data_IF_879519566431
#
_entry.id   IF_879519566431
#
_cell.length_a   1.000
_cell.length_b   1.000
_cell.length_c   1.000
_cell.angle_alpha   90.00
_cell.angle_beta   90.00
_cell.angle_gamma   90.00
#
_symmetry.space_group_name_H-M   'P 1'
#
loop_
_entity.id
_entity.type
_entity.pdbx_description
1 polymer ?
#
# COMPACT_ATOMS: atom_id res chain seq x y z
N UNK A 1 3.70 9.88 -31.06
CA UNK A 1 2.48 10.59 -30.76
C UNK A 1 1.70 10.11 -32.04
N UNK A 2 0.57 9.40 -32.28
CA UNK A 2 -0.52 9.27 -33.14
C UNK A 2 -1.60 10.53 -33.24
N UNK A 3 -1.77 10.65 -34.28
CA UNK A 3 -2.66 12.23 -34.59
C UNK A 3 -4.19 11.64 -35.04
N UNK A 4 -4.79 12.30 -33.88
CA UNK A 4 -6.60 12.09 -34.52
C UNK A 4 -6.86 13.09 -36.13
N UNK A 5 -7.43 12.32 -36.91
CA UNK A 5 -7.88 13.28 -38.24
C UNK A 5 -9.11 14.24 -37.26
N UNK A 6 -9.59 15.22 -37.95
CA UNK A 6 -10.89 16.09 -37.25
C UNK A 6 -12.26 14.85 -37.38
N UNK A 7 -12.30 14.27 -38.26
CA UNK A 7 -13.39 13.43 -38.44
C UNK A 7 -13.79 12.45 -37.33
N UNK A 8 -12.46 11.77 -36.81
CA UNK A 8 -11.84 10.68 -36.17
C UNK A 8 -12.29 11.37 -34.96
N UNK A 9 -11.73 12.52 -34.39
CA UNK A 9 -11.77 13.43 -33.02
C UNK A 9 -13.87 13.15 -33.42
N UNK A 10 -14.08 14.22 -34.15
CA UNK A 10 -16.09 13.98 -34.00
C UNK A 10 -16.89 12.72 -33.58
N UNK A 11 -16.11 11.87 -34.34
CA UNK A 11 -16.65 10.58 -33.54
C UNK A 11 -16.79 10.25 -32.43
N UNK A 12 -15.16 10.37 -31.70
CA UNK A 12 -15.41 9.51 -30.23
C UNK A 12 -15.74 10.62 -29.74
N UNK A 13 -15.86 11.76 -29.78
CA UNK A 13 -16.27 12.83 -28.87
C UNK A 13 -18.30 12.78 -28.37
N UNK A 14 -19.09 11.95 -29.99
CA UNK A 14 -19.88 12.11 -29.86
C UNK A 14 -20.65 10.40 -29.04
N UNK A 15 -19.14 9.61 -29.00
CA UNK A 15 -19.44 8.83 -28.17
C UNK A 15 -19.54 8.86 -26.67
N UNK A 16 -18.77 10.07 -26.07
CA UNK A 16 -18.69 10.54 -24.99
C UNK A 16 -19.91 11.15 -24.44
N UNK A 17 -20.50 10.94 -23.21
CA UNK A 17 -21.15 11.39 -22.09
C UNK A 17 -21.09 12.95 -22.57
N UNK A 18 -22.39 13.48 -22.26
CA UNK A 18 -21.94 15.04 -21.77
C UNK A 18 -21.24 15.89 -20.76
N UNK A 19 -21.29 14.77 -19.43
CA UNK A 19 -20.25 15.23 -18.23
C UNK A 19 -18.66 15.18 -19.07
N UNK A 20 -18.55 14.22 -19.73
CA UNK A 20 -17.45 13.51 -20.15
C UNK A 20 -16.99 14.68 -21.08
N UNK A 21 -17.54 14.88 -22.39
CA UNK A 21 -17.06 16.28 -22.67
C UNK A 21 -16.87 17.26 -22.67
N UNK A 22 -17.80 17.85 -21.63
CA UNK A 22 -17.73 19.10 -20.78
C UNK A 22 -16.40 19.16 -20.21
N UNK A 23 -16.36 17.85 -19.28
CA UNK A 23 -14.94 17.59 -18.94
C UNK A 23 -13.45 17.87 -19.67
N UNK A 24 -13.83 17.10 -21.06
CA UNK A 24 -12.53 17.12 -21.66
C UNK A 24 -12.86 18.83 -22.44
N UNK A 25 -13.64 19.57 -23.02
CA UNK A 25 -13.33 21.06 -23.03
C UNK A 25 -13.05 21.95 -21.83
N UNK A 26 -13.13 21.88 -21.00
CA UNK A 26 -12.90 22.37 -19.52
C UNK A 26 -11.47 22.43 -19.41
N UNK A 27 -10.89 20.75 -19.45
CA UNK A 27 -9.70 20.61 -19.91
C UNK A 27 -8.57 21.21 -20.67
N UNK A 28 -9.15 21.43 -21.60
CA UNK A 28 -8.68 21.80 -22.60
C UNK A 28 -8.60 23.07 -22.75
N UNK A 29 -9.49 24.05 -22.62
CA UNK A 29 -9.46 25.44 -22.03
C UNK A 29 -8.41 25.88 -20.58
N UNK A 30 -8.46 24.90 -20.03
CA UNK A 30 -7.33 25.30 -18.84
C UNK A 30 -6.20 24.79 -19.26
N UNK A 31 -5.82 23.89 -20.26
CA UNK A 31 -4.54 23.57 -20.48
C UNK A 31 -3.92 24.67 -21.54
N UNK A 32 -4.90 25.68 -22.09
CA UNK A 32 -4.72 26.09 -23.67
C UNK A 32 -4.34 27.68 -22.70
N UNK A 33 -4.91 27.78 -21.51
CA UNK A 33 -5.00 29.12 -20.35
C UNK A 33 -3.32 28.98 -19.87
N UNK A 34 -3.44 28.37 -19.09
CA UNK A 34 -2.18 27.86 -18.68
C UNK A 34 -0.89 27.77 -19.56
N UNK A 35 -0.99 27.12 -20.48
CA UNK A 35 0.38 27.03 -21.16
C UNK A 35 0.24 28.62 -22.18
N UNK A 36 -0.45 29.46 -22.52
CA UNK A 36 -0.30 30.44 -22.90
C UNK A 36 0.10 31.63 -21.79
N UNK A 37 -0.15 31.56 -20.59
CA UNK A 37 0.25 32.26 -19.17
C UNK A 37 1.86 31.83 -18.96
N UNK A 38 2.70 30.55 -19.43
CA UNK A 38 3.39 30.51 -19.18
C UNK A 38 4.83 30.80 -19.71
N UNK A 39 4.50 30.79 -21.37
CA UNK A 39 4.74 31.11 -22.79
C UNK A 39 5.06 32.90 -22.21
N UNK A 40 4.05 33.67 -22.19
CA UNK A 40 3.62 35.16 -21.78
C UNK A 40 4.56 35.60 -20.13
N UNK A 41 4.99 34.43 -19.30
CA UNK A 41 5.71 34.59 -18.20
C UNK A 41 7.15 34.65 -18.32
N UNK A 42 7.41 33.56 -19.20
CA UNK A 42 8.64 33.22 -19.75
C UNK A 42 9.65 34.32 -20.49
N UNK A 43 8.81 35.05 -20.91
CA UNK A 43 9.29 36.02 -22.08
C UNK A 43 9.03 37.38 -21.41
N UNK A 44 8.28 37.80 -20.40
CA UNK A 44 8.61 38.61 -20.00
C UNK A 44 9.61 38.93 -18.56
N UNK A 45 9.75 37.90 -18.06
CA UNK A 45 11.46 37.14 -17.24
C UNK A 45 12.75 37.17 -18.03
N UNK A 46 12.68 37.51 -19.72
CA UNK A 46 13.53 37.36 -19.89
C UNK A 46 13.75 39.09 -20.87
N UNK A 47 12.73 39.98 -20.69
CA UNK A 47 12.98 40.98 -22.06
C UNK A 47 13.14 41.84 -19.75
N UNK A 48 14.33 43.04 -20.44
CA UNK A 48 14.71 44.09 -19.25
C UNK A 48 14.34 45.34 -19.75
N UNK A 49 13.24 45.38 -20.90
CA UNK A 49 13.11 46.67 -21.38
C UNK A 49 11.61 47.02 -21.47
N UNK A 50 11.47 48.08 -20.78
CA UNK A 50 9.84 48.55 -20.77
C UNK A 50 8.70 48.37 -21.75
N UNK A 51 9.43 49.00 -22.82
CA UNK A 51 8.26 49.11 -24.27
C UNK A 51 7.58 47.68 -24.55
N UNK A 52 8.42 46.67 -24.13
CA UNK A 52 7.92 45.18 -24.63
C UNK A 52 6.66 44.88 -23.83
N UNK A 53 6.80 45.72 -22.94
CA UNK A 53 5.85 45.02 -21.68
C UNK A 53 4.11 44.93 -21.85
N UNK A 54 3.76 45.68 -22.99
CA UNK A 54 2.44 46.26 -23.73
C UNK A 54 1.92 44.41 -24.55
N UNK A 55 2.68 43.58 -24.96
CA UNK A 55 2.90 42.54 -25.57
C UNK A 55 2.44 41.91 -24.58
N UNK A 56 2.38 41.47 -23.28
CA UNK A 56 2.74 40.62 -22.20
C UNK A 56 1.43 41.07 -21.58
N UNK A 57 0.53 41.57 -21.72
CA UNK A 57 -0.67 42.09 -21.02
C UNK A 57 -2.41 41.13 -21.54
N UNK A 58 -1.94 40.70 -22.70
CA UNK A 58 -2.76 39.57 -22.89
C UNK A 58 -2.94 38.36 -22.86
N UNK A 59 -4.10 38.15 -22.00
CA UNK A 59 -4.43 36.34 -21.79
C UNK A 59 -5.26 35.32 -22.65
N UNK A 60 -5.23 34.50 -22.20
CA UNK A 60 -5.96 33.58 -22.96
C UNK A 60 -7.33 33.96 -22.00
N UNK A 61 -8.61 33.71 -22.78
CA UNK A 61 -9.96 33.57 -22.04
C UNK A 61 -10.54 32.16 -22.28
N UNK A 62 -10.88 31.99 -23.82
CA UNK A 62 -11.57 30.96 -23.84
C UNK A 62 -11.40 30.64 -25.95
N UNK A 63 -11.92 29.05 -25.45
CA UNK A 63 -11.88 28.41 -26.64
C UNK A 63 -13.22 27.78 -26.80
N UNK A 64 -13.46 27.90 -28.26
CA UNK A 64 -14.92 27.57 -28.42
C UNK A 64 -14.47 26.75 -29.94
N UNK A 65 -15.41 25.74 -30.06
CA UNK A 65 -15.80 24.67 -31.26
C UNK A 65 -17.06 24.39 -31.73
N UNK A 66 -17.07 25.32 -32.67
CA UNK A 66 -18.32 24.91 -33.33
C UNK A 66 -18.57 24.17 -33.64
N UNK A 67 -18.08 22.82 -33.79
CA UNK A 67 -18.40 21.43 -33.70
C UNK A 67 -18.60 21.09 -35.76
N UNK A 68 -18.81 20.01 -36.18
CA UNK A 68 -18.71 19.04 -37.35
C UNK A 68 -19.78 20.41 -37.95
N UNK A 69 -20.70 20.92 -37.65
CA UNK A 69 -21.53 21.80 -38.24
C UNK A 69 -21.69 23.44 -38.29
N UNK A 70 -20.14 23.36 -37.97
CA UNK A 70 -19.89 25.12 -38.07
C UNK A 70 -19.90 25.45 -39.08
N UNK A 71 -19.85 25.30 -39.98
CA UNK A 71 -20.76 25.88 -41.67
C UNK A 71 -21.85 26.31 -41.74
N UNK A 72 -22.45 25.76 -41.57
CA UNK A 72 -24.11 25.74 -41.43
C UNK A 72 -24.80 26.50 -39.75
N UNK A 73 -23.75 26.26 -38.90
CA UNK A 73 -24.22 26.91 -37.56
C UNK A 73 -24.45 28.59 -37.30
N UNK A 74 -25.27 28.79 -36.87
CA UNK A 74 -25.96 30.07 -36.64
C UNK A 74 -26.13 30.54 -35.33
N UNK A 75 -25.55 31.61 -34.33
CA UNK A 75 -24.71 33.04 -35.56
C UNK A 75 -23.07 31.91 -35.51
N UNK A 76 -22.68 32.26 -36.81
CA UNK A 76 -21.12 31.81 -37.10
C UNK A 76 -20.13 32.61 -36.48
N UNK A 77 -19.13 31.42 -36.09
CA UNK A 77 -17.59 31.86 -35.26
C UNK A 77 -16.86 32.56 -36.03
N UNK A 78 -16.78 34.01 -35.99
CA UNK A 78 -16.10 35.05 -37.37
C UNK A 78 -14.74 34.92 -36.29
N UNK A 79 -13.35 35.58 -37.24
CA UNK A 79 -12.31 36.29 -37.01
C UNK A 79 -12.67 37.74 -36.91
N UNK A 80 -11.69 38.09 -36.45
CA UNK A 80 -11.34 39.24 -36.40
C UNK A 80 -11.38 39.74 -37.91
N UNK A 81 -10.68 39.19 -39.15
CA UNK A 81 -10.77 39.32 -40.06
C UNK A 81 -11.87 38.96 -40.96
N UNK A 82 -12.94 38.35 -40.37
CA UNK A 82 -14.43 37.98 -41.01
C UNK A 82 -14.52 36.85 -41.37
N UNK A 83 -13.27 36.04 -41.92
CA UNK A 83 -13.34 34.41 -42.16
C UNK A 83 -14.33 33.28 -41.04
N UNK A 84 -14.92 33.07 -41.38
CA UNK A 84 -15.94 32.18 -40.69
C UNK A 84 -15.03 31.05 -40.24
N UNK A 85 -15.05 30.68 -38.60
CA UNK A 85 -14.08 29.48 -38.03
C UNK A 85 -14.97 28.79 -37.46
N UNK A 86 -14.34 27.36 -37.40
CA UNK A 86 -14.67 26.17 -37.10
C UNK A 86 -13.89 26.36 -35.18
N UNK A 87 -12.86 26.75 -34.98
CA UNK A 87 -12.28 26.96 -33.75
C UNK A 87 -11.87 28.60 -33.97
N UNK A 88 -12.18 28.99 -32.10
CA UNK A 88 -12.37 30.52 -32.02
C UNK A 88 -11.21 30.33 -31.06
N UNK A 89 -10.18 31.07 -30.33
CA UNK A 89 -9.37 31.57 -29.64
C UNK A 89 -9.44 32.89 -29.21
N UNK A 90 -10.07 32.98 -28.53
CA UNK A 90 -10.59 34.36 -27.21
C UNK A 90 -9.52 35.01 -26.50
N UNK A 91 -8.71 36.05 -26.91
CA UNK A 91 -7.74 36.66 -25.78
C UNK A 91 -8.44 38.03 -25.27
N UNK A 92 -7.82 38.48 -24.47
CA UNK A 92 -8.16 40.08 -23.36
C UNK A 92 -6.79 40.36 -23.56
N UNK A 93 -6.87 41.59 -23.50
CA UNK A 93 -5.42 42.46 -23.30
C UNK A 93 -6.32 42.89 -21.95
N UNK A 94 -5.72 42.58 -20.78
CA UNK A 94 -5.34 43.08 -19.23
C UNK A 94 -5.81 44.72 -18.92
N UNK A 95 -4.82 45.66 -20.16
CA UNK A 95 -4.64 47.10 -19.54
C UNK A 95 -6.10 47.61 -20.09
N UNK A 96 -6.17 47.01 -22.15
CA UNK A 96 -7.18 47.85 -22.45
C UNK A 96 -8.29 47.67 -22.33
N UNK A 97 -8.28 46.68 -21.74
CA UNK A 97 -9.62 45.18 -21.66
C UNK A 97 -10.38 45.05 -23.34
N UNK A 98 -9.40 44.91 -24.49
CA UNK A 98 -9.62 44.38 -25.46
C UNK A 98 -9.66 43.42 -25.74
N UNK A 99 -10.53 42.79 -26.34
CA UNK A 99 -10.86 41.23 -26.80
C UNK A 99 -10.66 41.20 -27.80
N UNK A 100 -10.18 40.35 -28.82
CA UNK A 100 -9.93 39.83 -29.74
C UNK A 100 -10.03 38.13 -29.90
N UNK A 101 -11.01 38.03 -31.21
CA UNK A 101 -11.73 36.62 -31.72
C UNK A 101 -10.91 36.03 -32.69
N UNK A 102 -10.10 35.00 -32.80
CA UNK A 102 -9.59 34.64 -34.10
C UNK A 102 -9.27 32.94 -34.29
N UNK A 103 -8.99 32.51 -35.68
CA UNK A 103 -8.28 31.52 -35.60
C UNK A 103 -6.62 31.26 -35.28
N UNK A 104 -6.29 30.08 -34.99
CA UNK A 104 -5.04 29.64 -34.44
C UNK A 104 -3.88 30.10 -35.84
N UNK A 105 -4.24 30.48 -37.20
CA UNK A 105 -3.40 30.49 -38.32
C UNK A 105 -3.27 32.45 -37.63
N UNK A 106 -3.99 33.02 -37.32
CA UNK A 106 -4.07 34.09 -37.31
C UNK A 106 -3.73 35.07 -35.98
N UNK A 107 -3.07 33.97 -35.14
CA UNK A 107 -2.84 34.39 -33.83
C UNK A 107 -2.01 35.33 -34.03
N UNK A 108 -0.27 35.11 -34.88
CA UNK A 108 0.04 36.68 -34.96
C UNK A 108 -0.30 37.80 -35.64
N UNK A 109 -1.10 37.81 -36.55
CA UNK A 109 -1.12 39.10 -36.85
C UNK A 109 -2.65 39.93 -36.45
N UNK A 110 -3.23 39.39 -35.34
CA UNK A 110 -4.25 39.85 -34.57
C UNK A 110 -3.67 40.31 -33.31
N UNK A 111 -2.73 39.95 -32.75
CA UNK A 111 -2.36 40.17 -31.48
C UNK A 111 -1.13 40.89 -31.27
N UNK A 112 -0.64 40.96 -32.44
CA UNK A 112 0.80 41.44 -32.42
C UNK A 112 1.77 41.04 -31.54
N UNK A 113 1.88 40.19 -31.26
CA UNK A 113 3.09 39.43 -30.64
C UNK A 113 4.16 39.08 -31.66
N UNK A 114 5.57 39.55 -30.81
CA UNK A 114 6.75 39.14 -31.91
C UNK A 114 6.58 37.58 -32.60
N UNK A 115 7.09 37.78 -33.84
CA UNK A 115 6.69 35.61 -34.37
C UNK A 115 7.01 34.62 -33.69
N UNK A 116 8.35 35.20 -32.69
CA UNK A 116 8.53 33.55 -32.19
C UNK A 116 7.78 33.43 -31.01
N UNK A 117 7.09 34.31 -30.33
CA UNK A 117 6.12 34.28 -29.42
C UNK A 117 5.09 33.60 -29.88
N UNK A 118 4.54 33.94 -30.88
CA UNK A 118 3.42 33.25 -31.75
C UNK A 118 4.12 31.82 -31.75
N UNK A 119 4.59 31.39 -32.49
CA UNK A 119 5.17 29.96 -33.01
C UNK A 119 4.89 29.36 -31.62
N UNK A 120 5.68 29.75 -30.50
CA UNK A 120 5.87 29.31 -29.22
C UNK A 120 4.76 28.84 -28.22
N UNK A 121 3.79 29.58 -28.45
CA UNK A 121 2.22 30.08 -28.10
C UNK A 121 1.38 28.65 -28.73
N UNK A 122 1.38 28.82 -30.08
CA UNK A 122 1.23 27.67 -31.39
C UNK A 122 1.43 26.40 -30.65
N UNK A 123 2.72 26.14 -30.80
CA UNK A 123 2.97 24.62 -30.28
C UNK A 123 2.61 23.96 -28.86
N UNK A 124 2.88 24.81 -27.82
CA UNK A 124 2.18 25.15 -26.33
C UNK A 124 0.31 24.60 -27.01
N UNK A 125 -0.59 25.38 -27.57
CA UNK A 125 -1.55 24.90 -27.76
C UNK A 125 -1.69 23.57 -28.42
N UNK A 126 -1.29 23.17 -29.56
CA UNK A 126 -0.71 21.96 -30.40
C UNK A 126 -0.93 20.82 -29.20
N UNK A 127 0.06 20.92 -28.82
CA UNK A 127 0.83 20.02 -27.49
C UNK A 127 -0.93 19.67 -26.88
N UNK A 128 -1.25 21.04 -26.02
CA UNK A 128 -2.81 20.63 -25.28
C UNK A 128 -3.81 19.60 -26.02
N UNK A 129 -3.96 19.95 -27.75
CA UNK A 129 -4.57 19.36 -28.43
C UNK A 129 -4.54 17.70 -28.91
N UNK A 130 -2.80 17.18 -28.50
CA UNK A 130 -2.08 16.41 -28.80
C UNK A 130 -2.86 15.38 -27.20
N UNK A 131 -2.52 16.41 -25.91
CA UNK A 131 -3.04 15.44 -24.93
C UNK A 131 -4.89 15.42 -25.23
N UNK A 132 -5.16 15.62 -25.77
CA UNK A 132 -6.77 15.53 -25.91
C UNK A 132 -6.68 14.55 -26.61
N UNK A 133 -6.14 14.24 -27.91
CA UNK A 133 -6.02 13.13 -28.87
C UNK A 133 -5.69 11.69 -28.03
N UNK A 134 -4.52 12.06 -26.82
CA UNK A 134 -4.14 10.23 -26.59
C UNK A 134 -5.51 10.19 -26.07
N UNK A 135 -6.22 11.28 -25.12
CA UNK A 135 -7.68 10.76 -24.32
C UNK A 135 -8.33 9.84 -25.32
N UNK A 136 -9.12 10.72 -26.41
CA UNK A 136 -9.75 10.42 -27.12
C UNK A 136 -8.92 8.55 -28.04
N UNK A 137 -8.35 8.55 -28.59
CA UNK A 137 -7.09 7.15 -28.76
C UNK A 137 -7.59 6.03 -27.56
N UNK A 138 -7.59 6.16 -26.57
CA UNK A 138 -7.32 5.70 -24.99
C UNK A 138 -8.81 5.09 -24.94
N UNK A 139 -9.68 6.02 -24.99
CA UNK A 139 -11.02 5.88 -25.27
C UNK A 139 -12.02 4.80 -26.39
N UNK A 140 -11.36 5.31 -27.60
CA UNK A 140 -11.64 4.42 -29.06
C UNK A 140 -10.86 2.68 -28.67
N UNK A 141 -9.63 2.77 -27.39
CA UNK A 141 -9.23 1.15 -27.47
C UNK A 141 -9.70 0.60 -26.11
N UNK A 142 -10.57 1.46 -25.57
CA UNK A 142 -11.40 1.05 -24.45
C UNK A 142 -10.42 0.48 -23.34
N UNK A 143 -9.23 2.02 -22.89
CA UNK A 143 -7.98 2.08 -22.03
C UNK A 143 -8.87 1.88 -20.50
N UNK A 144 -8.08 0.78 -19.49
CA UNK A 144 -7.96 1.07 -18.01
C UNK A 144 -7.20 0.79 -17.27
N UNK A 145 -7.52 1.61 -16.52
CA UNK A 145 -6.20 1.05 -15.33
C UNK A 145 -5.33 -0.19 -15.47
N UNK A 146 -6.28 -1.27 -15.78
CA UNK A 146 -5.51 -2.89 -15.73
C UNK A 146 -4.60 -3.15 -16.84
N UNK A 147 -5.27 -2.22 -18.18
CA UNK A 147 -4.07 -2.30 -19.46
C UNK A 147 -3.11 -1.46 -19.08
N UNK A 148 -2.89 -1.13 -17.97
CA UNK A 148 -1.38 0.33 -17.77
C UNK A 148 -0.71 -1.20 -16.94
N UNK A 149 -1.18 -1.75 -16.29
CA UNK A 149 -0.61 -2.72 -15.51
C UNK A 149 -0.97 -2.30 -13.66
N UNK A 150 -2.12 -1.73 -13.59
CA UNK A 150 -2.60 -1.07 -12.23
C UNK A 150 -3.71 -1.59 -12.22
N UNK A 151 -3.64 -3.22 -11.30
CA UNK A 151 -4.54 -4.01 -10.90
C UNK A 151 -6.04 -3.09 -9.94
N UNK A 152 -5.15 -2.67 -8.98
CA UNK A 152 -5.75 -1.91 -7.98
C UNK A 152 -5.65 -0.75 -7.15
N UNK A 153 -6.10 0.26 -6.81
CA UNK A 153 -5.64 1.62 -6.70
C UNK A 153 -5.98 1.38 -4.91
N UNK A 154 -4.72 1.16 -4.01
CA UNK A 154 -5.27 0.92 -2.62
C UNK A 154 -6.07 2.81 -1.90
N UNK A 155 -7.19 2.38 -0.99
CA UNK A 155 -8.09 3.71 -0.77
C UNK A 155 -7.03 4.77 -0.04
N UNK A 156 -6.14 4.69 0.62
CA UNK A 156 -5.18 4.93 1.53
C UNK A 156 -4.15 6.03 0.42
N UNK A 157 -4.31 5.59 -0.75
CA UNK A 157 -3.08 6.60 -1.50
C UNK A 157 -4.22 7.68 -1.91
N UNK A 158 -3.53 8.99 -1.44
CA UNK A 158 -3.60 10.36 -2.06
C UNK A 158 -3.78 10.67 -3.20
N UNK A 159 -4.87 10.60 -4.33
CA UNK A 159 -4.66 10.73 -5.12
C UNK A 159 -4.98 12.24 -6.04
N UNK A 160 -4.16 12.62 -6.92
CA UNK A 160 -3.97 14.02 -7.15
C UNK A 160 -5.42 14.32 -7.99
N UNK A 161 -6.09 15.83 -7.89
CA UNK A 161 -7.41 16.02 -8.03
C UNK A 161 -7.61 16.17 -9.39
N UNK A 162 -6.29 16.12 -9.91
CA UNK A 162 -6.44 16.17 -11.74
C UNK A 162 -6.73 14.43 -12.31
N UNK A 163 -5.80 13.67 -11.59
CA UNK A 163 -6.14 12.12 -11.68
C UNK A 163 -7.26 11.85 -11.17
N UNK A 164 -7.77 12.20 -10.04
CA UNK A 164 -9.20 11.91 -9.37
C UNK A 164 -10.36 12.08 -10.30
N UNK A 165 -10.20 12.90 -10.60
CA UNK A 165 -11.49 13.78 -11.17
C UNK A 165 -11.64 13.13 -12.83
N UNK A 166 -10.67 12.52 -13.19
CA UNK A 166 -10.57 11.79 -14.90
C UNK A 166 -11.02 10.41 -14.12
N UNK A 167 -10.68 9.79 -13.15
CA UNK A 167 -11.42 8.29 -12.56
C UNK A 167 -12.95 8.38 -12.61
N UNK A 168 -12.77 9.25 -11.74
CA UNK A 168 -14.47 9.33 -10.97
C UNK A 168 -14.99 9.70 -12.76
N UNK A 169 -15.44 10.03 -13.35
CA UNK A 169 -15.90 10.20 -14.64
C UNK A 169 -15.58 8.98 -15.92
N UNK A 170 -14.69 8.24 -15.50
CA UNK A 170 -14.03 7.12 -16.01
C UNK A 170 -13.67 7.31 -17.24
N UNK A 171 -12.68 8.65 -17.21
CA UNK A 171 -12.10 8.98 -18.40
C UNK A 171 -10.95 8.08 -18.06
N UNK A 172 -10.25 8.22 -19.43
CA UNK A 172 -8.39 7.52 -19.38
C UNK A 172 -7.50 8.23 -18.97
N UNK A 173 -6.24 8.44 -18.42
CA UNK A 173 -5.32 8.87 -17.64
C UNK A 173 -4.69 9.13 -19.18
N UNK A 174 -3.96 10.53 -19.10
CA UNK A 174 -2.71 10.58 -19.88
C UNK A 174 -1.25 9.79 -19.29
N UNK A 175 -0.67 9.55 -20.42
CA UNK A 175 0.64 9.00 -19.77
C UNK A 175 1.38 9.39 -18.80
N UNK A 176 1.73 11.01 -19.04
CA UNK A 176 2.11 11.14 -17.90
C UNK A 176 1.65 10.65 -16.29
N UNK A 177 0.06 11.30 -16.24
CA UNK A 177 -0.08 10.59 -14.99
C UNK A 177 -0.31 9.59 -14.75
N UNK A 178 -0.65 8.64 -15.79
CA UNK A 178 0.00 6.86 -15.43
C UNK A 178 1.18 6.76 -15.09
N UNK A 179 2.11 7.49 -15.55
CA UNK A 179 3.38 7.76 -14.34
C UNK A 179 3.59 8.27 -13.63
N UNK A 180 2.85 9.39 -13.12
CA UNK A 180 2.80 10.40 -12.00
C UNK A 180 2.03 8.82 -11.14
N UNK A 181 1.15 8.47 -11.23
CA UNK A 181 0.63 7.09 -10.11
C UNK A 181 0.93 6.27 -9.93
N UNK A 182 1.84 5.59 -10.79
CA UNK A 182 2.82 4.61 -10.48
C UNK A 182 4.24 5.17 -9.70
N UNK A 183 4.45 6.25 -9.30
CA UNK A 183 5.35 6.40 -9.03
C UNK A 183 4.66 6.51 -7.24
N UNK A 184 3.43 7.22 -7.57
CA UNK A 184 3.08 7.20 -6.21
C UNK A 184 2.61 5.85 -5.62
N UNK A 185 1.76 5.07 -6.95
CA UNK A 185 2.18 3.31 -5.63
C UNK A 185 2.95 2.90 -5.67
N UNK A 186 4.50 3.22 -6.09
CA UNK A 186 5.39 2.90 -5.32
C UNK A 186 6.07 3.36 -4.61
N UNK A 187 6.31 4.72 -4.15
CA UNK A 187 5.87 4.94 -2.67
C UNK A 187 5.45 4.02 -1.83
N UNK A 188 4.10 4.74 -1.96
CA UNK A 188 3.16 3.94 -0.92
C UNK A 188 3.19 2.68 -0.55
N UNK A 189 3.57 1.37 -1.44
CA UNK A 189 4.47 0.16 -1.18
C UNK A 189 5.67 0.22 -0.59
N UNK A 190 6.69 1.12 -1.03
CA UNK A 190 7.90 0.81 0.32
C UNK A 190 7.72 1.39 1.23
N UNK A 191 6.41 2.50 1.72
CA UNK A 191 6.03 2.91 3.02
C UNK A 191 5.80 2.05 3.44
N UNK A 192 4.56 1.34 3.20
CA UNK A 192 3.46 0.56 3.89
C UNK A 192 4.75 -0.73 4.25
N UNK A 193 5.87 -1.13 3.13
CA UNK A 193 6.90 -2.56 3.29
C UNK A 193 8.03 -2.01 4.77
N UNK A 194 8.35 -0.90 4.71
CA UNK A 194 8.81 -0.11 5.89
C UNK A 194 8.63 -0.26 7.12
N UNK A 195 7.14 0.00 7.03
CA UNK A 195 6.47 0.20 8.76
C UNK A 195 5.91 -1.19 9.06
N UNK A 196 5.50 -2.29 8.14
CA UNK A 196 5.41 -3.62 8.58
C UNK A 196 6.59 -4.47 9.19
N UNK A 197 8.28 -3.89 8.33
CA UNK A 197 9.10 -4.16 8.78
C UNK A 197 9.16 -3.35 9.88
N UNK A 198 9.03 -2.62 10.35
CA UNK A 198 9.82 -1.79 11.35
C UNK A 198 8.55 -2.39 12.67
N UNK A 199 7.60 -2.97 12.03
CA UNK A 199 6.14 -3.68 13.52
C UNK A 199 6.63 -4.90 13.55
N UNK A 200 7.13 -5.62 12.63
CA UNK A 200 8.14 -6.90 13.24
C UNK A 200 8.91 -6.74 14.34
N UNK A 201 9.84 -5.95 13.66
CA UNK A 201 11.04 -5.66 14.45
C UNK A 201 10.71 -5.00 16.05
N UNK A 202 9.66 -4.76 16.23
CA UNK A 202 8.91 -4.07 17.51
C UNK A 202 8.52 -5.22 18.30
N UNK A 203 7.57 -6.25 17.52
CA UNK A 203 6.72 -7.23 18.22
C UNK A 203 8.56 -8.41 18.71
N UNK A 204 9.52 -8.33 17.55
CA UNK A 204 10.16 -9.47 18.02
C UNK A 204 10.97 -9.08 19.39
N UNK A 205 11.51 -7.62 19.23
CA UNK A 205 12.16 -7.03 20.83
C UNK A 205 10.87 -6.58 22.22
N UNK A 206 9.67 -6.71 21.51
CA UNK A 206 9.19 -6.69 22.64
C UNK A 206 8.93 -8.41 23.37
N UNK A 207 8.90 -9.52 22.16
CA UNK A 207 8.88 -10.83 22.59
C UNK A 207 10.31 -11.09 23.54
N UNK A 208 11.83 -10.76 23.22
CA UNK A 208 13.00 -10.67 23.93
C UNK A 208 12.95 -9.97 24.78
N UNK A 209 11.86 -8.59 24.86
CA UNK A 209 12.16 -7.94 26.17
C UNK A 209 11.15 -8.50 27.29
N UNK A 210 10.27 -9.09 26.85
CA UNK A 210 9.35 -10.10 27.96
C UNK A 210 9.90 -11.96 28.05
N UNK A 211 11.13 -12.37 27.60
CA UNK A 211 11.81 -13.13 28.00
C UNK A 211 13.08 -13.16 28.89
N UNK A 212 12.87 -11.59 28.79
CA UNK A 212 14.39 -11.05 29.35
C UNK A 212 13.62 -10.86 31.10
N UNK A 213 12.57 -10.10 30.75
CA UNK A 213 11.47 -9.75 31.97
C UNK A 213 11.11 -11.08 32.66
N UNK A 214 11.05 -12.10 32.15
CA UNK A 214 10.87 -13.20 33.11
C UNK A 214 12.20 -13.91 33.52
N UNK A 215 13.00 -13.93 32.75
CA UNK A 215 14.75 -14.05 33.25
C UNK A 215 14.94 -13.66 34.68
N UNK A 216 14.78 -12.33 34.27
CA UNK A 216 15.46 -11.11 35.56
C UNK A 216 14.27 -11.51 36.64
N UNK A 217 12.89 -11.41 36.88
CA UNK A 217 12.20 -11.60 38.07
C UNK A 217 12.57 -13.30 37.93
N UNK A 218 12.99 -14.18 37.46
CA UNK A 218 13.12 -15.51 38.18
C UNK A 218 14.22 -15.44 38.62
N UNK A 219 15.27 -14.69 38.19
CA UNK A 219 16.50 -14.20 38.87
C UNK A 219 16.42 -13.27 40.39
N UNK A 220 15.08 -12.60 40.46
CA UNK A 220 14.91 -11.73 41.89
C UNK A 220 14.02 -12.76 42.85
N UNK A 221 13.39 -14.09 42.09
CA UNK A 221 12.60 -14.52 42.58
C UNK A 221 13.55 -15.45 43.44
N UNK A 222 14.66 -15.68 42.72
CA UNK A 222 15.79 -16.41 43.50
C UNK A 222 16.62 -15.83 44.35
N UNK A 223 16.61 -14.88 44.92
CA UNK A 223 17.35 -14.11 45.61
C UNK A 223 16.52 -13.11 46.82
N UNK A 224 15.40 -13.45 46.71
CA UNK A 224 14.44 -13.00 48.21
C UNK A 224 13.10 -13.70 48.37
N UNK A 225 13.74 -14.88 48.38
CA UNK A 225 12.37 -15.78 48.42
C UNK A 225 12.92 -17.19 48.92
N UNK A 226 13.66 -17.01 49.84
CA UNK A 226 13.70 -18.29 50.95
C UNK A 226 12.72 -17.98 52.26
N UNK A 227 11.88 -19.17 51.86
CA UNK A 227 10.42 -19.08 52.51
C UNK A 227 9.23 -19.45 52.01
N UNK A 228 8.64 -21.18 51.25
CA UNK A 228 7.54 -21.16 50.91
C UNK A 228 6.73 -20.22 49.55
N UNK A 229 7.15 -21.51 48.73
CA UNK A 229 6.56 -21.09 47.53
C UNK A 229 6.44 -22.40 46.48
N UNK A 230 5.74 -23.56 46.96
CA UNK A 230 6.30 -25.04 46.41
C UNK A 230 4.98 -25.18 45.31
N UNK A 231 5.83 -25.52 44.06
CA UNK A 231 4.76 -26.66 43.35
C UNK A 231 6.16 -27.52 42.03
N UNK A 232 6.97 -27.71 42.87
CA UNK A 232 8.37 -28.24 42.25
C UNK A 232 7.82 -29.78 41.99
N UNK A 233 7.68 -30.40 41.36
CA UNK A 233 7.07 -32.19 40.75
C UNK A 233 8.25 -33.14 41.60
N UNK A 234 7.92 -33.46 42.69
CA UNK A 234 9.03 -34.30 43.32
C UNK A 234 9.41 -35.36 42.75
N UNK A 235 10.20 -36.13 43.32
CA UNK A 235 10.89 -36.98 42.89
C UNK A 235 9.78 -38.39 42.89
N UNK A 236 9.23 -38.63 43.91
CA UNK A 236 7.78 -39.13 43.13
C UNK A 236 7.06 -39.09 42.23
N UNK A 237 6.83 -37.95 42.19
CA UNK A 237 5.81 -38.12 40.99
C UNK A 237 6.82 -38.05 39.03
N UNK A 238 7.78 -37.58 39.64
CA UNK A 238 8.95 -37.89 38.36
C UNK A 238 9.09 -39.73 38.04
N UNK A 239 8.56 -40.43 38.99
CA UNK A 239 9.16 -41.88 38.72
C UNK A 239 7.41 -41.83 38.82
N UNK A 240 6.43 -41.64 38.49
CA UNK A 240 5.18 -41.73 38.01
C UNK A 240 5.24 -41.14 37.00
N UNK A 241 5.85 -40.43 36.33
CA UNK A 241 5.95 -40.05 34.52
C UNK A 241 6.77 -41.57 33.96
N UNK A 242 8.12 -41.90 34.47
CA UNK A 242 8.44 -42.70 34.15
C UNK A 242 7.97 -44.36 34.18
N UNK A 243 6.98 -44.49 35.24
CA UNK A 243 6.27 -45.71 35.11
C UNK A 243 5.20 -45.61 34.17
N UNK A 244 4.42 -44.33 33.70
CA UNK A 244 3.48 -43.88 32.88
C UNK A 244 3.69 -44.43 31.67
N UNK A 245 4.92 -43.54 31.20
CA UNK A 245 5.81 -43.90 29.47
C UNK A 245 5.98 -45.72 29.72
N UNK A 246 6.39 -45.90 30.69
CA UNK A 246 6.64 -47.84 30.76
C UNK A 246 5.96 -48.52 30.67
N UNK A 247 4.89 -48.68 31.46
CA UNK A 247 3.48 -49.46 31.30
C UNK A 247 2.46 -49.35 30.34
N UNK A 248 2.67 -48.26 29.63
CA UNK A 248 1.41 -47.75 28.50
C UNK A 248 1.34 -48.63 27.30
N UNK A 249 2.81 -49.08 26.92
CA UNK A 249 2.73 -49.96 25.47
C UNK A 249 2.05 -49.49 24.19
N UNK A 250 1.84 -48.36 24.27
CA UNK A 250 1.42 -47.53 23.06
C UNK A 250 2.71 -47.16 22.54
N UNK A 251 2.86 -46.76 21.43
CA UNK A 251 3.95 -46.10 21.29
C UNK A 251 4.04 -44.73 20.94
N UNK A 252 2.72 -43.55 21.17
CA UNK A 252 2.88 -42.21 21.34
C UNK A 252 1.78 -41.48 21.72
N UNK A 253 2.00 -40.71 23.03
CA UNK A 253 1.37 -39.81 23.96
C UNK A 253 1.20 -38.89 23.44
N UNK A 254 0.24 -37.49 24.33
CA UNK A 254 0.41 -36.40 24.62
C UNK A 254 0.91 -35.59 25.74
N UNK A 255 1.40 -35.09 26.20
CA UNK A 255 2.10 -33.90 27.65
C UNK A 255 1.21 -33.91 28.38
N UNK A 256 -0.51 -33.96 28.04
CA UNK A 256 -1.60 -33.47 28.60
C UNK A 256 -2.21 -34.69 29.44
N UNK A 257 -1.46 -36.09 28.54
CA UNK A 257 -2.55 -37.56 29.37
C UNK A 257 -1.13 -37.48 30.35
N UNK A 258 -0.38 -37.42 30.48
CA UNK A 258 0.71 -37.80 31.46
C UNK A 258 0.20 -36.21 32.73
N UNK A 259 -0.37 -35.18 32.21
CA UNK A 259 -0.61 -34.96 33.66
C UNK A 259 -2.02 -35.16 34.39
N UNK A 260 -3.24 -35.30 33.20
CA UNK A 260 -4.41 -36.18 33.90
C UNK A 260 -3.73 -37.79 34.32
N UNK A 261 -3.03 -38.49 33.92
CA UNK A 261 -2.10 -39.77 35.17
C UNK A 261 -1.84 -39.09 35.93
N UNK A 262 -0.91 -38.00 36.14
CA UNK A 262 -0.69 -37.51 37.58
C UNK A 262 -1.60 -37.17 38.53
N UNK A 263 -2.92 -36.60 37.92
CA UNK A 263 -4.00 -35.77 38.79
C UNK A 263 -4.58 -37.34 39.51
N UNK A 264 -5.11 -37.91 38.57
CA UNK A 264 -5.90 -39.07 38.66
C UNK A 264 -5.20 -40.11 39.81
N UNK A 265 -3.76 -40.50 39.49
CA UNK A 265 -3.02 -41.76 40.49
C UNK A 265 -1.88 -41.12 41.03
N UNK A 266 -1.62 -40.01 41.12
CA UNK A 266 -0.59 -39.18 42.37
C UNK A 266 -1.06 -37.74 42.86
N UNK A 267 -2.51 -37.56 42.88
CA UNK A 267 -3.23 -36.48 43.47
C UNK A 267 -2.54 -34.83 43.33
N UNK A 268 -1.90 -34.88 42.26
CA UNK A 268 -1.67 -33.72 42.12
C UNK A 268 -3.02 -32.88 41.65
N UNK A 269 -2.41 -31.05 41.20
CA UNK A 269 -3.52 -30.38 41.06
C UNK A 269 -4.17 -30.09 40.24
N UNK A 270 -5.87 -30.49 39.52
CA UNK A 270 -6.23 -30.43 38.70
C UNK A 270 -6.52 -29.01 38.47
N UNK A 271 -5.91 -27.92 38.72
CA UNK A 271 -5.84 -26.44 38.66
C UNK A 271 -5.63 -26.05 37.19
N UNK A 272 -6.65 -25.59 35.81
CA UNK A 272 -5.82 -25.09 34.87
C UNK A 272 -5.63 -23.41 35.16
N UNK A 273 -5.03 -23.24 33.76
CA UNK A 273 -4.89 -21.63 33.55
C UNK A 273 -6.04 -21.35 32.38
N UNK A 274 -6.54 -20.14 32.61
CA UNK A 274 -7.30 -19.53 31.97
C UNK A 274 -7.11 -19.81 30.16
N UNK A 275 -6.23 -20.46 30.20
CA UNK A 275 -6.20 -20.98 28.12
C UNK A 275 -6.77 -22.41 28.82
N UNK A 276 -6.98 -22.96 29.35
CA UNK A 276 -7.65 -24.49 29.13
C UNK A 276 -6.31 -25.34 30.04
N UNK A 277 -4.94 -24.89 29.70
CA UNK A 277 -4.09 -25.91 30.31
C UNK A 277 -3.44 -26.65 31.54
N UNK A 278 -3.52 -27.07 32.10
CA UNK A 278 -3.25 -27.86 33.61
C UNK A 278 -2.00 -26.97 33.78
N UNK A 279 -2.29 -26.42 35.13
CA UNK A 279 -1.28 -25.34 35.99
C UNK A 279 0.30 -26.19 35.99
N UNK A 280 0.05 -27.77 36.24
CA UNK A 280 1.24 -28.34 36.28
C UNK A 280 1.79 -29.32 34.97
N UNK A 281 1.60 -28.36 33.49
CA UNK A 281 1.63 -28.54 32.23
C UNK A 281 3.14 -28.20 31.99
N UNK A 282 3.78 -27.39 32.18
CA UNK A 282 4.87 -26.55 32.30
C UNK A 282 5.85 -28.04 32.91
N UNK A 283 5.79 -28.11 34.22
CA UNK A 283 6.76 -29.19 35.12
C UNK A 283 6.97 -30.84 34.06
N UNK A 284 5.75 -30.83 33.96
CA UNK A 284 6.07 -32.61 33.05
C UNK A 284 6.40 -31.99 31.99
N UNK A 285 6.66 -30.89 31.22
CA UNK A 285 7.27 -30.60 29.98
C UNK A 285 8.62 -30.96 30.40
N UNK A 286 9.23 -30.40 31.64
CA UNK A 286 10.18 -30.14 31.95
C UNK A 286 10.95 -32.00 31.91
N UNK A 287 9.89 -32.84 32.75
CA UNK A 287 10.14 -34.04 32.93
C UNK A 287 10.39 -35.02 31.55
N UNK A 288 9.52 -34.67 30.83
CA UNK A 288 9.65 -35.32 29.39
C UNK A 288 10.86 -34.94 28.53
N UNK A 289 11.09 -33.82 28.71
CA UNK A 289 12.70 -32.74 28.34
C UNK A 289 13.58 -33.81 28.74
N UNK A 290 13.70 -33.76 29.94
CA UNK A 290 14.38 -35.26 30.58
C UNK A 290 14.80 -36.59 30.07
N UNK A 291 13.67 -37.06 29.66
CA UNK A 291 13.22 -38.16 29.30
C UNK A 291 13.56 -38.63 28.28
N UNK A 292 13.38 -37.98 27.46
CA UNK A 292 13.77 -37.35 25.94
C UNK A 292 15.70 -36.99 25.72
N UNK A 293 16.01 -36.63 26.48
CA UNK A 293 17.51 -36.65 26.23
C UNK A 293 18.29 -37.78 26.82
N UNK A 294 17.69 -38.47 27.63
CA UNK A 294 17.46 -40.14 28.31
C UNK A 294 17.28 -41.01 26.65
N UNK A 295 16.77 -40.49 25.52
CA UNK A 295 16.85 -41.51 24.63
C UNK A 295 15.73 -42.06 24.36
N UNK A 296 14.58 -42.34 25.43
CA UNK A 296 13.59 -43.07 26.01
C UNK A 296 12.05 -42.82 24.91
N UNK A 297 12.36 -41.49 24.76
CA UNK A 297 11.40 -40.61 23.80
C UNK A 297 11.64 -40.02 23.03
N UNK A 298 10.95 -39.81 21.77
CA UNK A 298 11.15 -38.56 20.85
C UNK A 298 9.94 -37.78 20.89
N UNK A 299 10.68 -36.34 20.72
CA UNK A 299 9.43 -35.41 20.42
C UNK A 299 8.88 -35.40 18.62
N UNK A 300 7.92 -35.53 18.37
CA UNK A 300 6.97 -35.85 16.89
C UNK A 300 6.95 -34.20 16.46
N UNK A 301 5.95 -33.87 17.27
CA UNK A 301 4.98 -32.29 16.86
C UNK A 301 4.49 -32.30 17.72
N UNK A 302 3.82 -30.51 17.55
CA UNK A 302 3.14 -29.64 18.35
C UNK A 302 1.56 -29.41 18.05
N UNK A 303 0.95 -28.95 18.95
CA UNK A 303 -0.92 -28.83 18.33
C UNK A 303 -1.13 -27.41 18.11
N UNK A 304 -1.92 -26.96 17.41
CA UNK A 304 -2.11 -25.29 17.80
C UNK A 304 -2.48 -24.82 19.18
N UNK A 305 -2.99 -26.17 19.99
CA UNK A 305 -3.41 -25.59 21.46
C UNK A 305 -2.24 -25.52 22.22
N UNK A 306 -0.77 -25.18 21.72
CA UNK A 306 -0.13 -25.92 22.20
C UNK A 306 0.92 -27.36 23.38
N UNK A 307 -0.26 -28.31 22.93
CA UNK A 307 0.31 -29.39 23.29
C UNK A 307 1.56 -30.28 22.58
N UNK A 308 2.09 -30.90 23.56
CA UNK A 308 3.18 -31.86 22.64
C UNK A 308 2.95 -33.25 22.40
N UNK A 309 3.22 -33.68 21.02
CA UNK A 309 3.73 -35.36 21.16
C UNK A 309 4.42 -35.98 20.99
N UNK A 310 4.90 -37.28 21.83
CA UNK A 310 5.64 -38.10 21.89
C UNK A 310 5.78 -38.92 21.41
N UNK A 311 6.93 -39.82 21.13
CA UNK A 311 7.15 -41.08 20.49
C UNK A 311 7.92 -42.19 22.06
N UNK A 312 7.45 -43.09 22.21
CA UNK A 312 8.60 -44.26 22.77
C UNK A 312 9.46 -45.22 22.01
N UNK A 313 10.43 -44.55 22.14
CA UNK A 313 11.55 -45.25 21.11
C UNK A 313 12.54 -46.37 21.96
N UNK A 314 12.71 -46.59 23.00
CA UNK A 314 13.48 -47.39 24.05
C UNK A 314 13.12 -47.58 25.06
N UNK A 315 12.24 -48.67 25.57
CA UNK A 315 11.54 -48.79 26.98
C UNK A 315 12.60 -49.50 27.82
N UNK A 316 13.93 -49.70 27.29
CA UNK A 316 14.94 -50.51 28.79
C UNK A 316 15.86 -49.69 28.98
N UNK A 317 16.20 -48.93 27.97
CA UNK A 317 17.42 -47.40 29.23
C UNK A 317 16.77 -46.46 30.48
N UNK A 318 15.47 -46.53 31.19
CA UNK A 318 15.27 -45.49 32.24
C UNK A 318 16.49 -46.64 33.45
N UNK A 319 17.22 -46.40 33.50
CA UNK A 319 18.13 -46.46 34.89
C UNK A 319 18.00 -45.86 36.00
N UNK A 320 17.05 -46.34 36.73
CA UNK A 320 16.55 -46.43 38.87
C UNK A 320 17.83 -45.84 39.14
N UNK A 321 18.61 -44.82 38.82
CA UNK A 321 19.51 -44.55 39.64
C UNK A 321 18.97 -43.57 41.23
N UNK A 322 18.43 -44.42 42.04
CA UNK A 322 17.96 -43.85 43.30
C UNK A 322 19.56 -44.57 44.20
N UNK A 323 20.40 -44.10 44.63
CA UNK A 323 21.19 -43.95 45.25
C UNK A 323 20.71 -44.50 46.47
N UNK A 324 20.99 -45.57 47.44
CA UNK A 324 20.24 -45.83 48.54
C UNK A 324 21.54 -45.63 49.29
N UNK A 325 21.51 -44.55 49.95
CA UNK A 325 22.08 -44.17 51.45
C UNK A 325 21.31 -43.91 52.51
N UNK A 326 21.00 -44.82 53.07
CA UNK A 326 20.35 -44.91 54.33
C UNK A 326 21.07 -46.02 54.85
N UNK A 327 22.25 -46.01 55.30
CA UNK A 327 22.58 -47.28 56.19
C UNK A 327 24.10 -47.02 56.89
N UNK A 328 24.01 -46.08 57.52
CA UNK A 328 24.99 -46.27 58.76
C UNK A 328 25.69 -44.83 59.03
N UNK A 329 25.43 -44.07 60.31
CA UNK A 329 26.52 -43.51 60.63
C UNK A 329 26.44 -44.27 62.35
N UNK A 330 26.47 -45.36 63.30
CA UNK A 330 26.32 -45.58 64.86
C UNK A 330 27.21 -44.42 65.59
N UNK A 331 26.62 -44.42 66.67
CA UNK A 331 27.65 -44.15 68.04
C UNK A 331 27.24 -42.60 68.19
N UNK A 332 26.20 -41.84 69.28
CA UNK A 332 26.46 -41.61 70.55
C UNK A 332 24.78 -42.53 71.42
#
# INVERSE_FOLDING_TARGET
MEYLKQAERDVILKSLSLKQRTFLEELMKRGKRTEFANVMAKEKAATTTADDHAAFEWEFVDYIDAGPEWRRAEPKLLCECGRPLRYQYIVQNRSTGDVKKFGIVHFEEHVGLPPHLALEIKKGLEKIDYEMDEILIKVDEEWTLATVGIADLPSEIDVPNDIQQQLDLELPLLDRQVRRLRDLLAEWREKRYKEELAEKREAEKKKVGQSERFQVNKRKFDLQGSENGNLSITNKEKNAVFQYIKERGESEFWASEVCEHLIINHGMTSAKYSSGAYQIFGDVCIVLKEVEQQGAIEFIQKDDVNDRLYKVVDSIGITNEIDDDSSQLSLF
#
